data_IF_446401303757
#
_entry.id   IF_446401303757
#
_cell.length_a   1.000
_cell.length_b   1.000
_cell.length_c   1.000
_cell.angle_alpha   90.00
_cell.angle_beta   90.00
_cell.angle_gamma   90.00
#
_symmetry.space_group_name_H-M   'P 1'
#
loop_
_entity.id
_entity.type
_entity.pdbx_description
1 polymer ?
#
# COMPACT_ATOMS: atom_id res chain seq x y z
N UNK A 1 5.95 13.87 -11.33
CA UNK A 1 4.54 13.01 -11.36
C UNK A 1 3.90 12.08 -12.26
N UNK A 2 3.65 11.81 -13.10
CA UNK A 2 2.77 11.39 -13.81
C UNK A 2 1.15 11.73 -13.93
N UNK A 3 0.42 12.57 -14.24
CA UNK A 3 -1.48 12.78 -13.70
C UNK A 3 -1.77 12.77 -15.23
N UNK A 4 -2.90 11.73 -14.95
CA UNK A 4 -4.19 11.84 -16.31
C UNK A 4 -5.33 12.50 -15.93
N UNK A 5 -5.81 13.23 -17.16
CA UNK A 5 -7.22 13.49 -16.90
C UNK A 5 -7.84 12.46 -16.76
N UNK A 6 -9.23 12.57 -15.89
CA UNK A 6 -9.75 11.25 -16.02
C UNK A 6 -11.26 11.19 -15.35
N UNK A 7 -12.55 10.45 -15.77
CA UNK A 7 -13.55 9.99 -15.17
C UNK A 7 -13.67 9.22 -14.38
N UNK A 8 -14.55 9.37 -13.02
CA UNK A 8 -13.99 7.91 -12.29
C UNK A 8 -15.50 8.26 -11.22
N UNK A 9 -15.42 6.31 -10.76
CA UNK A 9 -16.55 5.85 -10.11
C UNK A 9 -16.32 5.09 -9.11
N UNK A 10 -16.29 5.36 -7.37
CA UNK A 10 -16.06 4.55 -6.31
C UNK A 10 -16.95 3.69 -6.45
N UNK A 11 -16.80 2.53 -4.91
CA UNK A 11 -17.82 2.28 -4.33
C UNK A 11 -19.07 2.67 -3.99
N UNK A 12 -20.19 1.94 -4.26
CA UNK A 12 -21.61 2.99 -4.19
C UNK A 12 -22.33 3.88 -4.69
N UNK A 13 -21.39 3.95 -6.39
CA UNK A 13 -21.98 4.52 -7.31
C UNK A 13 -21.68 5.73 -8.10
N UNK A 14 -20.92 6.85 -6.77
CA UNK A 14 -21.12 8.00 -7.11
C UNK A 14 -19.70 8.17 -8.25
N UNK A 15 -19.91 8.86 -9.55
CA UNK A 15 -19.13 9.53 -10.52
C UNK A 15 -18.47 11.35 -10.15
N UNK A 16 -17.05 10.90 -10.51
CA UNK A 16 -16.49 11.97 -10.35
C UNK A 16 -15.70 12.32 -11.81
N UNK A 17 -15.52 13.58 -12.05
CA UNK A 17 -14.90 14.36 -12.72
C UNK A 17 -13.15 14.76 -12.34
N UNK A 18 -12.05 14.10 -12.93
CA UNK A 18 -10.85 15.23 -12.86
C UNK A 18 -9.63 14.19 -12.61
N UNK A 19 -8.58 14.21 -11.70
CA UNK A 19 -7.46 13.71 -12.27
C UNK A 19 -7.02 12.54 -11.46
N UNK A 20 -6.79 10.92 -11.73
CA UNK A 20 -5.55 10.22 -11.41
C UNK A 20 -4.00 10.63 -11.44
N UNK A 21 -3.67 10.33 -10.03
CA UNK A 21 -1.82 10.58 -9.89
C UNK A 21 -0.94 9.52 -9.46
N UNK A 22 0.04 9.25 -9.76
CA UNK A 22 0.70 8.05 -9.26
C UNK A 22 2.21 8.21 -8.29
N UNK A 23 1.38 8.40 -7.27
CA UNK A 23 2.83 8.30 -6.12
C UNK A 23 3.68 6.84 -6.24
N UNK A 24 4.56 7.17 -5.10
CA UNK A 24 5.21 6.06 -4.89
C UNK A 24 4.74 4.91 -4.49
N UNK A 25 4.05 5.02 -3.81
CA UNK A 25 3.40 4.13 -3.11
C UNK A 25 1.54 3.78 -3.30
N UNK A 26 1.19 4.82 -3.33
CA UNK A 26 -0.29 4.88 -3.85
C UNK A 26 -0.83 5.84 -4.95
N UNK A 27 -1.64 5.58 -5.26
CA UNK A 27 -2.49 6.51 -6.55
C UNK A 27 -3.37 7.28 -5.94
N UNK A 28 -3.93 8.69 -6.61
CA UNK A 28 -4.36 9.28 -5.99
C UNK A 28 -5.65 9.72 -7.00
N UNK A 29 -6.76 9.84 -6.54
CA UNK A 29 -7.78 10.76 -7.47
C UNK A 29 -8.77 11.59 -6.88
N UNK A 30 -8.59 12.51 -7.42
CA UNK A 30 -8.96 14.01 -7.33
C UNK A 30 -9.77 14.23 -8.10
N UNK A 31 -11.16 14.69 -7.35
CA UNK A 31 -11.91 15.40 -8.78
C UNK A 31 -13.42 16.08 -7.96
N UNK A 32 -14.51 16.24 -8.84
CA UNK A 32 -15.60 16.89 -8.52
C UNK A 32 -16.86 16.09 -8.90
N UNK A 33 -18.43 15.89 -8.62
CA UNK A 33 -18.85 15.42 -9.37
C UNK A 33 -19.07 16.56 -10.58
N UNK A 34 -19.85 15.73 -11.46
CA UNK A 34 -20.24 16.58 -12.90
C UNK A 34 -21.45 17.51 -12.61
N UNK A 35 -21.12 18.86 -13.00
CA UNK A 35 -22.55 19.41 -13.32
C UNK A 35 -22.34 20.46 -11.85
N UNK A 36 -21.89 20.10 -10.59
CA UNK A 36 -21.98 20.76 -9.56
C UNK A 36 -20.89 21.25 -9.24
N UNK A 37 -21.04 22.55 -8.13
CA UNK A 37 -19.95 23.28 -7.60
C UNK A 37 -19.58 23.19 -6.12
N UNK A 38 -19.81 21.05 -5.93
CA UNK A 38 -19.48 20.62 -4.90
C UNK A 38 -18.03 20.81 -4.56
N UNK A 39 -17.69 20.08 -3.19
CA UNK A 39 -16.57 20.05 -2.89
C UNK A 39 -15.33 18.96 -3.33
N UNK A 40 -14.63 19.13 -3.68
CA UNK A 40 -13.28 18.24 -4.54
C UNK A 40 -13.18 17.01 -3.57
N UNK A 41 -13.50 16.15 -4.12
CA UNK A 41 -13.24 14.46 -3.44
C UNK A 41 -11.59 14.12 -3.66
N UNK A 42 -11.31 13.73 -2.34
CA UNK A 42 -9.77 13.24 -2.59
C UNK A 42 -9.80 11.72 -2.35
N UNK A 43 -9.31 10.76 -2.88
CA UNK A 43 -9.00 9.47 -2.50
C UNK A 43 -7.63 9.26 -2.69
N UNK A 44 -7.18 8.51 -1.76
CA UNK A 44 -5.21 7.79 -2.12
C UNK A 44 -5.76 6.05 -1.53
N UNK A 45 -5.09 5.87 -2.38
CA UNK A 45 -5.82 4.17 -2.81
C UNK A 45 -3.82 3.82 -2.52
N UNK A 46 -3.68 2.80 -1.62
CA UNK A 46 -1.95 2.31 -1.37
C UNK A 46 -2.11 0.88 -2.71
N UNK A 47 -1.36 1.01 -3.19
CA UNK A 47 -1.22 -0.55 -3.80
C UNK A 47 -1.16 -1.55 -2.93
N UNK A 48 -0.80 -1.67 -2.16
CA UNK A 48 -0.55 -2.76 -1.14
C UNK A 48 -2.20 -3.35 -0.80
N UNK A 49 -3.53 -2.25 -0.98
CA UNK A 49 -4.63 -2.55 -0.65
C UNK A 49 -5.39 -3.05 -2.24
N UNK A 50 -4.75 -3.17 -3.58
CA UNK A 50 -5.03 -3.78 -4.59
C UNK A 50 -5.38 -5.13 -4.36
N UNK A 51 -6.07 -5.58 -4.74
CA UNK A 51 -6.71 -6.94 -4.96
C UNK A 51 -6.61 -7.43 -6.26
N UNK A 52 -7.18 -6.57 -7.12
CA UNK A 52 -6.86 -6.98 -8.79
C UNK A 52 -6.97 -5.50 -9.13
N UNK A 53 -6.68 -5.73 -10.89
CA UNK A 53 -6.75 -4.97 -12.02
C UNK A 53 -7.05 -5.48 -12.74
N UNK A 54 -7.49 -4.89 -13.85
CA UNK A 54 -8.34 -5.56 -14.69
C UNK A 54 -8.59 -4.67 -15.74
N UNK A 55 -9.01 -4.61 -17.44
CA UNK A 55 -10.00 -3.70 -18.04
C UNK A 55 -11.59 -4.24 -18.33
N UNK A 56 -12.13 -3.74 -17.72
CA UNK A 56 -13.85 -4.14 -17.65
C UNK A 56 -13.93 -3.76 -18.94
N UNK A 57 -14.73 -4.92 -19.93
CA UNK A 57 -15.77 -5.09 -20.83
C UNK A 57 -17.13 -5.13 -20.87
N UNK A 58 -17.52 -5.51 -19.61
CA UNK A 58 -19.07 -6.35 -19.63
C UNK A 58 -19.65 -4.95 -18.61
N UNK A 59 -20.98 -4.87 -18.94
CA UNK A 59 -21.94 -4.39 -18.60
C UNK A 59 -21.68 -3.09 -16.96
N UNK A 60 -21.37 -3.56 -15.91
CA UNK A 60 -21.16 -2.80 -14.66
C UNK A 60 -19.44 -2.46 -14.76
N UNK A 61 -19.13 -2.91 -15.26
CA UNK A 61 -17.43 -2.53 -15.62
C UNK A 61 -17.06 -1.24 -16.50
N UNK A 62 -18.10 -1.14 -17.49
CA UNK A 62 -18.18 0.13 -17.77
C UNK A 62 -18.78 1.84 -17.61
N UNK A 63 -18.03 2.17 -17.90
CA UNK A 63 -18.14 3.94 -17.52
C UNK A 63 -18.83 4.94 -18.79
N UNK A 64 -19.65 5.28 -18.32
CA UNK A 64 -20.45 5.75 -19.92
C UNK A 64 -20.37 5.33 -21.19
N UNK A 65 -20.33 3.65 -21.44
CA UNK A 65 -20.52 2.82 -22.11
C UNK A 65 -18.90 2.53 -22.53
N UNK A 66 -18.20 3.59 -21.85
CA UNK A 66 -16.40 3.01 -22.48
C UNK A 66 -16.28 1.86 -21.43
N UNK A 67 -15.11 1.03 -21.77
CA UNK A 67 -14.20 0.12 -20.91
C UNK A 67 -13.68 1.26 -19.99
N UNK A 68 -13.96 0.51 -18.54
CA UNK A 68 -13.23 1.18 -17.33
C UNK A 68 -11.47 0.20 -17.08
N UNK A 69 -10.68 0.55 -17.08
CA UNK A 69 -9.70 0.22 -15.83
C UNK A 69 -11.22 -0.16 -14.28
N UNK A 70 -10.84 -0.99 -13.92
CA UNK A 70 -11.38 -1.53 -12.80
C UNK A 70 -10.55 -2.00 -11.71
N UNK A 71 -10.07 -1.22 -10.95
CA UNK A 71 -9.41 -1.22 -9.38
C UNK A 71 -9.96 -1.82 -8.48
N UNK A 72 -9.76 -3.26 -8.09
CA UNK A 72 -10.15 -4.11 -7.49
C UNK A 72 -9.50 -3.90 -6.03
N UNK A 73 -11.21 -3.81 -4.92
CA UNK A 73 -10.17 -4.04 -3.21
C UNK A 73 -11.21 -4.06 -2.42
N UNK A 74 -10.84 -4.75 -1.31
CA UNK A 74 -11.63 -5.28 -0.41
C UNK A 74 -13.04 -4.72 -0.41
N UNK A 75 -13.29 -3.00 -0.41
CA UNK A 75 -14.47 -2.67 -0.03
C UNK A 75 -14.76 -2.00 -1.17
N UNK A 76 -14.91 -2.79 -2.57
CA UNK A 76 -15.29 -3.00 -4.29
C UNK A 76 -14.44 -2.06 -5.23
N UNK A 77 -15.08 -2.13 -6.19
CA UNK A 77 -14.07 -1.94 -7.12
C UNK A 77 -14.53 -0.08 -7.78
N UNK A 78 -13.33 0.23 -8.13
CA UNK A 78 -13.24 1.30 -8.54
C UNK A 78 -12.99 1.18 -10.33
N UNK A 79 -14.24 2.69 -10.66
CA UNK A 79 -13.72 2.03 -12.26
C UNK A 79 -13.38 3.54 -12.75
N UNK A 80 -12.13 3.66 -13.43
CA UNK A 80 -11.56 4.35 -14.42
C UNK A 80 -11.69 4.90 -15.50
N UNK A 81 -12.09 5.89 -16.59
CA UNK A 81 -11.63 5.63 -17.74
C UNK A 81 -11.18 7.18 -17.47
N UNK A 82 -10.14 7.24 -18.36
CA UNK A 82 -9.56 8.84 -19.24
C UNK A 82 -10.96 9.60 -19.71
N UNK A 83 -10.93 11.04 -19.20
CA UNK A 83 -11.91 11.82 -19.49
C UNK A 83 -11.72 12.75 -21.35
N UNK A 84 -11.04 11.93 -22.01
CA UNK A 84 -10.52 12.74 -23.44
C UNK A 84 -10.14 11.51 -24.35
N UNK A 85 -9.38 10.49 -24.10
CA UNK A 85 -8.50 9.70 -24.95
C UNK A 85 -9.08 8.09 -25.69
N UNK A 86 -10.28 7.38 -24.50
CA UNK A 86 -10.63 6.20 -25.21
C UNK A 86 -9.99 5.02 -24.43
N UNK A 87 -10.09 3.67 -24.91
CA UNK A 87 -9.83 2.26 -25.09
C UNK A 87 -7.91 2.32 -24.46
N UNK A 88 -7.39 3.11 -25.39
CA UNK A 88 -5.71 3.09 -25.42
C UNK A 88 -5.49 3.80 -23.95
N UNK A 89 -5.43 4.35 -23.28
CA UNK A 89 -4.94 5.28 -22.41
C UNK A 89 -5.57 4.40 -21.49
N UNK A 90 -6.34 3.61 -21.23
CA UNK A 90 -7.01 2.65 -20.10
C UNK A 90 -5.91 1.69 -20.30
N UNK A 91 -5.60 0.70 -21.02
CA UNK A 91 -4.78 -0.35 -20.92
C UNK A 91 -3.18 0.14 -20.63
N UNK A 92 -2.68 1.41 -21.01
CA UNK A 92 -1.62 2.26 -20.05
C UNK A 92 -1.64 2.68 -18.86
N UNK A 93 -3.01 2.82 -18.32
CA UNK A 93 -3.28 2.89 -17.40
C UNK A 93 -3.30 1.42 -16.45
N UNK A 94 -3.30 0.14 -16.62
CA UNK A 94 -3.66 -0.83 -16.09
C UNK A 94 -1.65 -1.18 -15.98
N UNK A 95 -1.22 -0.98 -17.52
CA UNK A 95 -0.12 -1.96 -17.00
C UNK A 95 0.85 -1.12 -16.25
N UNK A 96 0.43 0.75 -16.37
CA UNK A 96 1.46 0.82 -15.26
C UNK A 96 1.32 0.82 -13.71
N UNK A 97 -0.34 0.70 -13.52
CA UNK A 97 -0.57 0.35 -12.31
C UNK A 97 0.09 -0.75 -11.72
N UNK A 98 0.01 -1.44 -12.71
CA UNK A 98 0.45 -3.10 -12.79
C UNK A 98 1.96 -3.29 -12.01
N UNK A 99 2.50 -2.40 -12.96
CA UNK A 99 3.93 -1.79 -13.02
C UNK A 99 4.35 -1.07 -11.41
N UNK A 100 3.62 -0.28 -11.18
CA UNK A 100 4.03 0.38 -9.85
C UNK A 100 3.49 -0.41 -8.50
N UNK A 101 2.52 -1.45 -8.92
CA UNK A 101 1.93 -2.25 -7.72
C UNK A 101 3.27 -3.41 -7.17
N UNK A 102 3.37 -3.60 -8.29
CA UNK A 102 4.94 -5.15 -8.30
C UNK A 102 5.93 -4.20 -7.46
N UNK A 103 5.97 -3.05 -8.06
CA UNK A 103 7.37 -2.55 -7.48
C UNK A 103 7.47 -1.69 -6.02
N UNK A 104 6.22 -1.43 -5.53
CA UNK A 104 5.74 -1.00 -3.95
C UNK A 104 6.18 -2.03 -2.99
N UNK A 105 6.87 -1.47 -2.60
CA UNK A 105 7.14 -2.17 -1.14
C UNK A 105 6.50 -2.94 -0.16
N UNK A 106 6.47 -3.77 0.33
CA UNK A 106 5.57 -5.18 0.94
C UNK A 106 5.76 -4.98 2.36
N UNK A 107 5.07 -4.48 2.95
CA UNK A 107 5.22 -4.84 4.56
C UNK A 107 4.31 -5.76 5.07
N UNK A 108 4.91 -6.02 5.95
CA UNK A 108 4.46 -6.80 6.92
C UNK A 108 4.63 -6.72 8.59
N UNK A 109 3.91 -6.47 9.78
CA UNK A 109 3.74 -6.30 11.03
C UNK A 109 3.84 -7.40 11.80
N UNK A 110 4.69 -8.07 12.28
CA UNK A 110 4.55 -8.92 13.44
C UNK A 110 4.64 -8.16 14.53
N UNK A 111 3.86 -9.31 15.16
CA UNK A 111 3.71 -8.69 17.14
C UNK A 111 3.82 -9.75 17.80
N UNK A 112 4.68 -9.64 18.91
CA UNK A 112 4.90 -11.09 19.67
C UNK A 112 4.92 -10.73 20.97
N UNK A 113 3.90 -10.81 21.46
CA UNK A 113 4.00 -11.53 22.96
C UNK A 113 5.10 -11.24 24.01
N UNK A 114 5.43 -10.44 25.28
CA UNK A 114 6.50 -10.68 25.73
C UNK A 114 5.72 -10.88 27.08
N UNK A 115 6.42 -11.78 27.93
CA UNK A 115 6.39 -12.55 29.29
C UNK A 115 6.35 -11.08 30.50
N UNK A 116 5.76 -11.28 31.35
CA UNK A 116 6.30 -9.95 32.68
C UNK A 116 7.44 -9.99 32.86
N UNK A 117 7.62 -8.41 32.93
CA UNK A 117 9.24 -8.29 33.35
C UNK A 117 10.12 -8.38 32.24
N UNK A 118 9.71 -9.03 30.96
CA UNK A 118 11.32 -9.53 29.96
C UNK A 118 11.70 -8.10 29.29
N UNK A 119 10.95 -7.05 29.77
CA UNK A 119 11.53 -6.21 28.48
C UNK A 119 12.77 -5.79 28.64
N UNK A 120 13.22 -5.49 29.96
CA UNK A 120 14.63 -5.46 30.07
C UNK A 120 15.77 -6.15 29.34
N UNK A 121 15.62 -7.60 29.28
CA UNK A 121 16.06 -8.58 28.62
C UNK A 121 15.91 -8.32 27.48
N UNK A 122 14.94 -8.00 26.79
CA UNK A 122 14.63 -8.00 25.06
C UNK A 122 15.30 -6.62 25.08
N UNK A 123 15.50 -5.57 25.79
CA UNK A 123 16.21 -4.21 25.60
C UNK A 123 17.59 -4.40 25.31
N UNK A 124 17.82 -5.34 26.31
CA UNK A 124 19.73 -6.25 25.85
C UNK A 124 20.43 -6.91 25.03
N UNK A 125 18.89 -7.97 24.03
CA UNK A 125 18.95 -8.45 22.97
C UNK A 125 19.12 -7.62 21.86
N UNK A 126 17.85 -6.18 21.43
CA UNK A 126 18.12 -5.46 20.53
C UNK A 126 18.92 -5.03 20.79
N UNK A 127 19.84 -4.50 21.59
CA UNK A 127 21.43 -3.41 21.69
C UNK A 127 22.32 -4.19 21.31
N UNK A 128 22.52 -5.89 21.15
CA UNK A 128 23.63 -6.69 20.57
C UNK A 128 23.34 -6.25 19.00
N UNK A 129 21.84 -5.80 18.51
CA UNK A 129 21.44 -5.91 16.88
C UNK A 129 20.69 -7.32 16.71
N UNK A 130 19.86 -7.42 15.44
CA UNK A 130 19.30 -8.62 15.16
C UNK A 130 20.29 -9.66 15.25
N UNK A 131 19.43 -10.70 15.43
CA UNK A 131 20.07 -12.45 15.49
C UNK A 131 20.39 -12.80 13.56
N UNK A 132 20.24 -12.11 12.98
CA UNK A 132 20.82 -12.32 11.54
C UNK A 132 21.62 -10.88 10.71
N UNK A 133 21.83 -10.97 9.52
CA UNK A 133 22.65 -9.94 8.77
C UNK A 133 21.24 -9.16 7.86
N UNK A 134 21.39 -8.39 8.13
CA UNK A 134 19.61 -7.82 7.25
C UNK A 134 20.41 -7.78 5.72
N UNK A 135 21.91 -8.01 5.19
CA UNK A 135 22.27 -7.44 4.02
C UNK A 135 22.00 -8.53 3.19
N UNK A 136 21.40 -9.73 4.18
CA UNK A 136 21.88 -11.37 3.35
C UNK A 136 20.29 -11.82 3.57
N UNK A 137 19.48 -10.64 3.80
CA UNK A 137 17.76 -10.96 3.69
C UNK A 137 17.48 -10.07 2.57
N UNK A 138 15.99 -10.21 2.02
CA UNK A 138 15.29 -9.79 0.76
C UNK A 138 14.48 -8.45 1.30
N UNK A 139 15.30 -7.80 3.33
CA UNK A 139 14.59 -6.35 3.37
C UNK A 139 15.05 -4.78 2.92
N UNK A 140 14.14 -4.45 2.59
CA UNK A 140 14.75 -3.08 2.15
C UNK A 140 14.69 -2.00 3.87
N UNK A 141 13.68 -2.55 4.11
CA UNK A 141 13.47 -1.74 5.48
C UNK A 141 13.26 -2.79 7.07
N UNK A 142 13.42 -2.44 8.24
CA UNK A 142 13.31 -2.84 9.52
C UNK A 142 12.99 -2.19 10.56
N UNK A 143 11.97 -1.93 10.88
CA UNK A 143 12.17 -0.93 12.69
C UNK A 143 11.64 -2.15 13.74
N UNK A 144 11.48 -1.99 14.59
CA UNK A 144 11.17 -2.67 16.16
C UNK A 144 10.78 -1.57 16.92
N UNK A 145 9.39 -1.65 17.46
CA UNK A 145 9.23 -0.83 18.48
C UNK A 145 8.64 -1.99 19.95
N UNK A 146 8.89 -1.33 20.96
CA UNK A 146 8.55 -2.35 22.31
C UNK A 146 7.80 -1.50 23.42
N UNK A 147 6.87 -2.15 23.54
CA UNK A 147 6.02 -1.59 24.37
C UNK A 147 5.92 -2.55 26.06
N UNK A 148 5.82 -2.53 26.89
CA UNK A 148 6.12 -3.14 28.16
C UNK A 148 5.43 -4.69 28.06
N UNK A 149 4.72 -5.33 27.13
CA UNK A 149 3.92 -6.18 27.13
C UNK A 149 3.83 -6.83 25.82
N UNK A 150 4.65 -6.20 24.74
CA UNK A 150 4.73 -6.93 23.34
C UNK A 150 6.22 -5.66 22.89
N UNK A 151 6.82 -6.85 21.51
CA UNK A 151 7.47 -6.16 20.81
C UNK A 151 7.46 -6.44 19.59
N UNK A 152 7.30 -5.11 18.90
CA UNK A 152 6.37 -4.98 17.45
C UNK A 152 7.64 -4.95 16.16
N UNK A 153 7.83 -6.04 15.01
CA UNK A 153 8.55 -5.77 14.10
C UNK A 153 7.69 -5.55 12.61
N UNK A 154 8.67 -4.43 12.37
CA UNK A 154 7.64 -4.06 10.99
C UNK A 154 8.83 -4.30 10.07
N UNK A 155 8.86 -4.81 9.00
CA UNK A 155 9.64 -5.34 7.55
C UNK A 155 8.72 -4.91 6.23
N UNK A 156 9.85 -4.59 5.52
CA UNK A 156 9.52 -4.12 4.36
C UNK A 156 10.38 -4.90 3.19
N UNK A 157 10.04 -5.54 2.38
CA UNK A 157 10.72 -6.34 1.45
C UNK A 157 10.09 -5.54 -0.29
N UNK A 158 11.32 -5.53 -1.22
CA UNK A 158 10.70 -5.14 -2.45
C UNK A 158 9.64 -5.64 -3.23
N UNK A 159 9.78 -6.98 -2.94
CA UNK A 159 8.48 -7.64 -3.51
C UNK A 159 7.50 -8.83 -2.43
N UNK A 160 6.62 -9.07 -2.52
CA UNK A 160 5.94 -9.84 -2.11
C UNK A 160 6.48 -11.87 -1.51
N UNK A 161 6.74 -11.88 -2.45
CA UNK A 161 7.66 -13.15 -2.58
C UNK A 161 8.73 -13.37 -1.25
N UNK A 162 10.05 -12.21 -1.49
CA UNK A 162 11.26 -11.64 -0.78
C UNK A 162 9.95 -11.46 0.75
N UNK A 163 8.94 -11.17 1.02
CA UNK A 163 8.41 -10.71 2.33
C UNK A 163 7.78 -12.17 2.88
N UNK A 164 6.87 -13.07 1.48
CA UNK A 164 7.08 -14.51 2.42
C UNK A 164 7.61 -15.23 3.00
N UNK A 165 8.78 -14.86 2.57
CA UNK A 165 10.06 -15.99 2.52
C UNK A 165 11.09 -15.45 3.74
N UNK A 166 10.24 -14.22 4.07
CA UNK A 166 11.39 -13.07 5.32
C UNK A 166 10.57 -14.29 6.78
N UNK A 167 9.19 -14.11 6.42
CA UNK A 167 7.98 -14.73 7.42
C UNK A 167 8.64 -15.86 7.58
N UNK A 168 8.53 -16.60 6.50
CA UNK A 168 9.11 -18.81 7.10
C UNK A 168 10.24 -18.53 7.55
N UNK A 169 11.19 -17.52 7.56
CA UNK A 169 12.59 -17.68 8.37
C UNK A 169 12.10 -16.95 9.83
N UNK A 170 11.60 -15.85 9.89
CA UNK A 170 11.07 -15.47 10.87
C UNK A 170 10.36 -16.10 12.19
N UNK A 171 9.87 -17.21 11.73
CA UNK A 171 9.57 -18.90 12.43
C UNK A 171 10.64 -19.44 13.34
N UNK A 172 11.54 -19.20 12.34
CA UNK A 172 13.28 -19.68 12.90
C UNK A 172 13.40 -18.98 14.55
N UNK A 173 13.49 -17.81 13.85
CA UNK A 173 13.88 -16.96 15.15
C UNK A 173 12.80 -16.54 16.71
N UNK A 174 11.97 -16.38 16.00
CA UNK A 174 10.68 -16.29 17.13
C UNK A 174 11.36 -17.90 18.09
N UNK A 175 11.56 -18.81 17.33
CA UNK A 175 12.19 -20.25 18.40
C UNK A 175 13.94 -19.92 18.88
N UNK A 176 14.76 -19.00 18.14
CA UNK A 176 15.66 -18.70 18.54
C UNK A 176 15.60 -18.33 20.30
N UNK A 177 16.92 -19.67 21.01
CA UNK A 177 16.74 -19.75 22.26
C UNK A 177 16.71 -18.78 23.09
N UNK A 178 17.33 -17.43 22.92
CA UNK A 178 17.32 -16.53 23.51
C UNK A 178 15.67 -15.59 23.97
N UNK A 179 15.10 -15.63 22.63
CA UNK A 179 13.80 -15.29 22.45
C UNK A 179 12.57 -16.13 23.01
N UNK A 180 12.88 -17.36 23.06
CA UNK A 180 11.99 -18.55 23.64
C UNK A 180 11.80 -18.55 24.72
N UNK A 181 12.38 -17.70 25.96
CA UNK A 181 12.10 -17.73 27.04
C UNK A 181 11.64 -16.48 27.87
N UNK A 182 11.40 -15.31 26.78
CA UNK A 182 11.01 -13.70 26.60
C UNK A 182 9.54 -13.84 26.49
N UNK A 183 9.34 -14.62 24.80
CA UNK A 183 8.15 -14.90 24.38
C UNK A 183 6.60 -15.40 25.21
N UNK A 184 5.49 -14.64 25.41
CA UNK A 184 4.78 -15.37 25.76
C UNK A 184 3.32 -16.48 25.05
N UNK A 185 3.75 -16.20 23.85
CA UNK A 185 3.33 -16.87 22.89
C UNK A 185 3.52 -17.24 21.43
N UNK A 186 2.78 -17.14 20.44
CA UNK A 186 2.93 -17.56 19.10
C UNK A 186 3.45 -16.38 18.12
N UNK A 187 3.70 -15.49 17.63
CA UNK A 187 3.96 -14.17 16.59
C UNK A 187 2.87 -13.95 15.94
N UNK A 188 2.21 -12.93 15.79
CA UNK A 188 1.01 -12.58 15.16
C UNK A 188 1.38 -11.72 14.35
N UNK A 189 0.69 -11.91 12.77
CA UNK A 189 0.71 -10.88 11.72
C UNK A 189 -0.74 -9.89 12.39
N UNK A 190 0.09 -8.66 12.12
CA UNK A 190 -1.17 -7.76 12.32
C UNK A 190 -1.53 -6.93 11.06
N UNK A 191 -3.00 -7.20 10.73
CA UNK A 191 -3.22 -6.55 9.65
C UNK A 191 -3.01 -4.70 9.44
N UNK A 192 -2.76 -4.51 8.61
CA UNK A 192 -3.00 -2.70 8.19
C UNK A 192 -4.23 -2.32 8.38
N UNK A 193 -4.81 -1.84 9.07
CA UNK A 193 -5.64 -0.90 8.84
C UNK A 193 -5.98 0.03 8.25
N UNK A 194 -4.61 0.87 8.08
CA UNK A 194 -4.86 2.65 7.62
C UNK A 194 -3.57 2.58 7.29
N UNK A 195 -3.08 3.48 6.13
CA UNK A 195 -1.85 4.07 5.72
C UNK A 195 -2.39 5.25 5.00
N UNK A 196 -1.35 6.11 5.78
CA UNK A 196 -1.40 7.81 4.95
C UNK A 196 -0.18 8.24 4.42
N UNK A 197 -0.18 9.09 3.74
CA UNK A 197 1.23 9.71 2.88
C UNK A 197 0.84 10.40 3.05
N UNK A 198 1.91 11.93 3.20
CA UNK A 198 1.75 13.30 2.60
C UNK A 198 1.89 13.21 1.37
N UNK A 199 0.69 13.83 0.80
CA UNK A 199 0.27 14.64 -0.60
C UNK A 199 1.55 15.35 -0.74
N UNK A 200 2.59 14.52 -1.99
CA UNK A 200 3.70 15.66 -2.30
C UNK A 200 2.83 17.15 -2.52
N UNK A 201 3.83 18.37 -2.11
CA UNK A 201 2.80 19.83 -2.79
C UNK A 201 2.78 19.91 -4.10
N UNK A 202 1.61 20.26 -4.79
CA UNK A 202 1.54 20.16 -6.11
C UNK A 202 2.56 21.52 -6.54
N UNK A 203 3.94 21.33 -6.89
CA UNK A 203 4.72 22.46 -7.67
C UNK A 203 3.80 22.32 -9.05
N UNK A 204 2.99 23.47 -9.00
CA UNK A 204 2.36 24.15 -10.51
C UNK A 204 3.64 24.20 -11.25
N UNK A 205 3.49 23.36 -12.22
CA UNK A 205 4.59 24.46 -13.70
C UNK A 205 4.40 25.58 -13.38
N UNK A 206 5.12 26.81 -13.36
CA UNK A 206 5.16 27.76 -13.57
C UNK A 206 5.21 28.04 -14.99
N UNK A 207 3.98 28.65 -14.81
CA UNK A 207 3.92 29.02 -16.78
C UNK A 207 5.02 30.53 -16.38
N UNK A 208 6.45 30.41 -16.92
CA UNK A 208 7.55 31.55 -17.12
C UNK A 208 6.18 31.79 -18.13
N UNK A 209 5.59 33.17 -18.52
CA UNK A 209 5.48 33.88 -19.85
C UNK A 209 6.74 35.11 -19.55
N UNK A 210 7.21 34.84 -20.45
CA UNK A 210 8.76 36.11 -21.12
C UNK A 210 7.75 36.45 -21.17
#
# INVERSE_FOLDING_TARGET
>A
MTTYAVKWREPGGRTFIGRLAFGPRTLRLVGRTPGTEGPTVDRQIGYAELQGLRIGSRGADRLDGQPALVVERADGPYLVVDAGMGAPIVQELVDRLAHLRRAAPRKATVVVSLKEGAIDRVRELVAQGPPFDPAETPLTWHELFLTPREAIFVFEAETEDGLRALLGQLNIWATAAAWRQLVAGAPRLADMAYAWERPEPYIAAGILRS
#
